data_IF_466144856103
#
_entry.id   IF_466144856103
#
_cell.length_a   1.000
_cell.length_b   1.000
_cell.length_c   1.000
_cell.angle_alpha   90.00
_cell.angle_beta   90.00
_cell.angle_gamma   90.00
#
_symmetry.space_group_name_H-M   'P 1'
#
loop_
_entity.id
_entity.type
_entity.pdbx_description
1 polymer ?
#
# COMPACT_ATOMS: atom_id res chain seq x y z
N UNK A 1 15.39 1.48 8.92
CA UNK A 1 14.38 0.26 8.81
C UNK A 1 13.33 0.20 9.77
N UNK A 2 12.11 -0.78 9.51
CA UNK A 2 11.21 -0.14 11.03
C UNK A 2 11.05 -1.81 10.69
N UNK A 3 10.90 -2.69 12.28
CA UNK A 3 10.93 -3.99 12.38
C UNK A 3 9.73 -3.90 13.50
N UNK A 4 8.78 -4.99 13.31
CA UNK A 4 7.69 -5.61 14.98
C UNK A 4 7.46 -6.84 14.71
N UNK A 5 6.82 -6.92 15.47
CA UNK A 5 6.40 -8.55 15.29
C UNK A 5 5.19 -8.98 14.38
N UNK A 6 4.90 -9.90 13.34
CA UNK A 6 3.61 -10.32 12.83
C UNK A 6 2.81 -11.11 13.55
N UNK A 7 1.98 -10.76 14.80
CA UNK A 7 1.44 -11.59 15.09
C UNK A 7 1.14 -13.01 15.11
N UNK A 8 1.02 -14.77 16.01
CA UNK A 8 1.00 -15.70 15.43
C UNK A 8 0.47 -16.01 16.48
N UNK A 9 -0.87 -16.47 16.61
CA UNK A 9 -1.42 -16.99 17.78
C UNK A 9 -0.95 -18.91 17.79
N UNK A 10 0.21 -19.53 17.45
CA UNK A 10 0.69 -20.75 17.46
C UNK A 10 1.69 -20.51 18.11
N UNK A 11 2.11 -19.32 18.20
CA UNK A 11 3.68 -18.75 18.70
C UNK A 11 3.60 -18.24 20.28
N UNK A 12 4.04 -18.69 21.12
CA UNK A 12 4.00 -17.94 22.79
C UNK A 12 5.03 -16.36 22.36
N UNK A 13 4.30 -15.46 23.10
CA UNK A 13 4.38 -14.00 22.77
C UNK A 13 5.71 -13.92 23.62
N UNK A 14 5.94 -14.53 24.10
CA UNK A 14 7.54 -14.15 25.60
C UNK A 14 8.36 -14.41 24.18
N UNK A 15 8.49 -15.55 23.59
CA UNK A 15 9.38 -16.18 22.64
C UNK A 15 9.79 -15.27 21.29
N UNK A 16 8.28 -15.10 20.87
CA UNK A 16 8.54 -13.36 19.89
C UNK A 16 9.22 -12.47 20.64
N UNK A 17 8.80 -12.18 21.92
CA UNK A 17 9.30 -10.43 22.18
C UNK A 17 11.42 -10.68 22.45
N UNK A 18 11.13 -11.97 22.79
CA UNK A 18 12.79 -11.91 23.35
C UNK A 18 13.56 -12.01 21.89
N UNK A 19 13.41 -12.76 20.45
CA UNK A 19 13.33 -12.68 19.82
C UNK A 19 13.42 -11.59 18.22
N UNK A 20 12.70 -10.73 18.59
CA UNK A 20 11.88 -9.46 18.47
C UNK A 20 13.79 -8.72 18.96
N UNK A 21 13.87 -8.92 20.37
CA UNK A 21 14.71 -7.65 20.84
C UNK A 21 16.26 -8.45 20.91
N UNK A 22 16.58 -9.87 20.18
CA UNK A 22 17.86 -10.35 20.12
C UNK A 22 18.00 -9.82 18.83
N UNK A 23 16.84 -9.53 17.68
CA UNK A 23 17.11 -9.08 16.65
C UNK A 23 17.38 -7.71 16.88
N UNK A 24 17.05 -6.81 17.66
CA UNK A 24 17.05 -5.51 17.76
C UNK A 24 18.76 -4.89 18.16
N UNK A 25 19.16 -5.65 19.32
CA UNK A 25 20.47 -5.81 19.61
C UNK A 25 21.33 -5.78 18.66
N UNK A 26 21.22 -6.74 17.70
CA UNK A 26 21.91 -7.30 16.63
C UNK A 26 21.98 -5.95 15.91
N UNK A 27 21.09 -5.47 15.34
CA UNK A 27 21.40 -3.81 14.37
C UNK A 27 21.62 -2.76 15.13
N UNK A 28 21.39 -3.22 16.58
CA UNK A 28 22.34 -2.12 17.23
C UNK A 28 23.99 -2.39 16.98
N UNK A 29 24.38 -3.53 17.35
CA UNK A 29 25.68 -3.62 17.15
C UNK A 29 25.72 -3.33 16.03
N UNK A 30 25.60 -3.76 15.07
CA UNK A 30 25.52 -3.28 13.67
C UNK A 30 25.80 -2.04 13.32
N UNK A 31 25.25 -0.93 13.79
CA UNK A 31 25.09 0.46 14.03
C UNK A 31 23.99 0.82 13.08
N UNK A 32 22.85 0.15 12.86
CA UNK A 32 22.18 0.07 11.40
C UNK A 32 20.79 0.98 12.44
N UNK A 33 20.29 2.16 11.48
CA UNK A 33 19.18 2.82 11.86
C UNK A 33 17.73 1.85 11.91
N UNK A 34 16.99 1.74 12.74
CA UNK A 34 16.06 1.19 12.86
C UNK A 34 14.77 1.64 14.15
N UNK A 35 13.53 1.36 14.19
CA UNK A 35 12.60 1.79 15.08
C UNK A 35 11.73 0.33 14.86
N UNK A 36 11.57 0.23 16.30
CA UNK A 36 10.77 -1.03 16.72
C UNK A 36 9.11 -0.40 16.42
N UNK A 37 8.15 -0.75 15.78
CA UNK A 37 7.01 -0.45 15.93
C UNK A 37 6.10 -1.64 16.54
N UNK A 38 5.21 -1.21 17.65
CA UNK A 38 4.39 -1.92 18.39
C UNK A 38 3.44 -2.76 17.51
N UNK A 39 2.78 -1.71 16.51
CA UNK A 39 1.35 -2.25 15.38
C UNK A 39 2.12 -2.63 13.98
N UNK A 40 3.12 -3.32 13.33
CA UNK A 40 3.44 -3.66 12.08
C UNK A 40 2.28 -3.65 11.02
N UNK A 41 1.16 -4.17 11.72
CA UNK A 41 0.01 -4.64 10.30
C UNK A 41 -0.63 -3.26 10.11
N UNK A 42 -0.44 -1.86 10.99
CA UNK A 42 -1.01 -0.75 10.98
C UNK A 42 -0.04 -0.15 9.89
N UNK A 43 1.16 -0.21 10.21
CA UNK A 43 1.84 0.69 9.40
C UNK A 43 2.26 -0.05 7.73
N UNK A 44 1.86 -1.59 8.01
CA UNK A 44 1.91 -1.70 6.44
C UNK A 44 0.65 -1.82 5.96
N UNK A 45 -0.48 -1.78 6.08
CA UNK A 45 -2.18 -1.50 5.65
C UNK A 45 -2.10 0.32 5.78
N UNK A 46 -1.50 1.06 6.37
CA UNK A 46 -1.03 2.57 5.64
C UNK A 46 -0.17 2.52 4.69
N UNK A 47 0.92 1.26 4.49
CA UNK A 47 1.71 1.93 2.90
C UNK A 47 0.90 1.13 2.09
N UNK A 48 -0.10 0.21 2.49
CA UNK A 48 -0.87 -0.38 1.29
C UNK A 48 -2.10 0.77 0.77
N UNK A 49 -2.46 1.27 1.39
CA UNK A 49 -3.57 2.63 0.98
C UNK A 49 -2.67 3.70 0.50
N UNK A 50 -1.94 3.80 1.03
CA UNK A 50 -0.56 4.67 0.01
C UNK A 50 -0.27 4.49 -1.24
N UNK A 51 0.32 3.08 -1.42
CA UNK A 51 0.83 2.78 -2.60
C UNK A 51 -0.63 1.97 -3.75
N UNK A 52 -2.02 1.54 -3.38
CA UNK A 52 -2.83 1.06 -3.79
C UNK A 52 -3.31 2.89 -4.88
N UNK A 53 -3.25 4.35 -4.28
CA UNK A 53 -3.58 5.16 -4.74
C UNK A 53 -2.60 5.57 -5.68
N UNK A 54 -1.35 5.48 -5.31
CA UNK A 54 -0.59 6.46 -6.21
C UNK A 54 0.06 5.47 -7.02
N UNK A 55 0.87 4.06 -6.89
CA UNK A 55 0.48 3.27 -7.44
C UNK A 55 0.28 3.03 -8.91
N UNK A 56 -1.04 2.92 -8.44
CA UNK A 56 -2.14 2.52 -9.51
C UNK A 56 -2.40 3.75 -10.29
N UNK A 57 -2.37 5.16 -9.33
CA UNK A 57 -2.91 6.08 -10.17
C UNK A 57 -1.81 6.76 -11.49
N UNK A 58 -0.52 6.54 -11.00
CA UNK A 58 0.10 7.16 -11.90
C UNK A 58 0.34 6.20 -12.88
N UNK A 59 0.56 5.14 -12.80
CA UNK A 59 0.85 3.76 -13.82
C UNK A 59 -0.16 4.07 -14.63
N UNK A 60 -1.82 3.68 -14.67
CA UNK A 60 -2.35 3.93 -15.64
C UNK A 60 -3.00 5.02 -16.35
N UNK A 61 -2.25 6.66 -15.66
CA UNK A 61 -2.19 7.85 -16.38
C UNK A 61 -1.11 8.09 -16.69
N UNK A 62 -0.20 7.42 -16.50
CA UNK A 62 1.06 7.86 -16.75
C UNK A 62 2.03 9.43 -16.58
N UNK A 63 1.23 10.29 -15.96
CA UNK A 63 1.52 11.31 -14.97
C UNK A 63 2.41 10.96 -13.94
N UNK A 64 2.60 11.83 -13.02
CA UNK A 64 3.10 11.96 -11.73
C UNK A 64 2.02 12.40 -10.91
N UNK A 65 2.00 12.64 -9.21
CA UNK A 65 1.29 12.35 -8.71
C UNK A 65 0.51 13.55 -8.62
N UNK A 66 1.31 14.47 -8.92
CA UNK A 66 0.72 16.26 -9.03
C UNK A 66 -0.14 16.33 -10.42
N UNK A 67 0.43 16.32 -11.49
CA UNK A 67 -0.01 16.28 -12.24
C UNK A 67 -1.22 14.95 -12.61
N UNK A 68 -1.30 14.01 -11.83
CA UNK A 68 -2.77 13.76 -11.58
C UNK A 68 -3.77 14.17 -10.83
N UNK A 69 -3.40 14.97 -9.93
CA UNK A 69 -4.24 16.07 -8.95
C UNK A 69 -4.92 16.90 -9.34
N UNK A 70 -4.18 17.46 -10.39
CA UNK A 70 -4.58 18.52 -10.74
C UNK A 70 -5.66 18.88 -12.36
N UNK A 71 -5.15 16.83 -12.68
CA UNK A 71 -5.86 16.88 -13.96
C UNK A 71 -7.72 17.28 -14.44
N UNK A 72 -8.40 16.87 -12.88
CA UNK A 72 -9.73 17.19 -12.76
C UNK A 72 -10.46 17.43 -11.49
N UNK A 73 -11.35 18.40 -11.22
CA UNK A 73 -11.67 18.77 -10.05
C UNK A 73 -12.27 16.75 -9.58
N UNK A 74 -12.55 15.96 -10.36
CA UNK A 74 -12.30 14.62 -10.00
C UNK A 74 -11.33 13.96 -9.17
N UNK A 75 -10.25 14.20 -9.59
CA UNK A 75 -9.35 13.22 -9.40
C UNK A 75 -8.87 13.25 -7.79
N UNK A 76 -9.19 14.20 -6.91
CA UNK A 76 -8.82 13.95 -5.65
C UNK A 76 -10.12 13.50 -4.67
N UNK A 77 -10.94 14.10 -5.01
CA UNK A 77 -11.96 12.86 -5.05
C UNK A 77 -12.33 11.71 -4.96
N UNK A 78 -11.82 11.38 -6.20
CA UNK A 78 -11.39 9.93 -6.95
C UNK A 78 -10.63 8.98 -5.53
N UNK A 79 -9.70 9.57 -5.86
CA UNK A 79 -8.42 9.07 -4.91
C UNK A 79 -8.77 9.29 -3.39
N UNK A 80 -9.58 9.64 -2.80
CA UNK A 80 -9.84 9.86 -1.57
C UNK A 80 -10.95 8.68 -1.17
N UNK A 81 -11.83 8.40 -2.54
CA UNK A 81 -12.84 7.07 -2.07
C UNK A 81 -11.98 6.07 -2.41
N UNK A 82 -10.80 5.68 -3.02
CA UNK A 82 -9.84 4.87 -3.24
C UNK A 82 -9.56 4.18 -2.06
N UNK A 83 -8.94 5.04 -1.68
CA UNK A 83 -8.14 5.16 -0.49
C UNK A 83 -9.00 4.67 1.03
N UNK A 84 -10.38 5.30 1.01
CA UNK A 84 -11.24 4.57 2.18
C UNK A 84 -11.55 3.21 1.78
N UNK A 85 -11.84 3.00 0.83
CA UNK A 85 -12.28 1.95 -0.05
C UNK A 85 -11.02 0.73 0.90
N UNK A 86 -9.88 1.02 0.67
CA UNK A 86 -8.62 0.51 0.87
C UNK A 86 -8.83 0.25 2.53
N UNK A 87 -8.77 1.59 3.20
CA UNK A 87 -9.31 1.56 4.80
C UNK A 87 -10.11 0.99 5.11
N UNK A 88 -11.24 0.70 5.10
CA UNK A 88 -12.54 -0.17 5.34
C UNK A 88 -12.26 -1.68 4.95
N UNK A 89 -11.35 -2.12 4.32
CA UNK A 89 -10.70 -3.28 3.87
C UNK A 89 -9.99 -3.78 5.34
N UNK A 90 -9.03 -2.75 5.57
CA UNK A 90 -7.85 -2.83 6.66
C UNK A 90 -8.26 -2.93 7.79
N UNK A 91 -9.49 -2.63 8.15
CA UNK A 91 -10.01 -2.42 9.30
C UNK A 91 -11.27 -3.37 9.66
N UNK A 92 -11.67 -3.92 8.53
CA UNK A 92 -12.39 -5.30 8.62
C UNK A 92 -11.47 -6.48 8.54
N UNK A 93 -10.10 -6.31 8.19
CA UNK A 93 -9.18 -7.38 9.05
C UNK A 93 -8.45 -7.16 10.17
N UNK A 94 -9.39 -6.60 11.42
CA UNK A 94 -8.67 -5.93 12.44
C UNK A 94 -7.70 -5.05 12.29
N UNK A 95 -7.25 -4.30 11.32
CA UNK A 95 -6.19 -3.19 11.63
C UNK A 95 -6.73 -1.99 11.83
N UNK A 96 -6.48 -1.48 13.14
CA UNK A 96 -6.45 0.36 13.51
C UNK A 96 -5.97 1.19 12.70
N UNK A 97 -7.13 1.54 11.60
CA UNK A 97 -6.99 2.51 10.34
C UNK A 97 -8.30 3.69 10.86
N UNK A 98 -7.86 4.65 11.14
CA UNK A 98 -8.37 5.87 11.18
C UNK A 98 -9.08 7.02 9.84
N UNK A 99 -9.73 7.20 9.88
CA UNK A 99 -10.49 7.45 8.67
C UNK A 99 -9.62 9.62 8.20
N UNK A 100 -9.06 9.66 9.56
CA UNK A 100 -8.03 11.01 9.11
C UNK A 100 -6.72 10.38 8.37
N UNK A 101 -6.66 8.95 8.80
CA UNK A 101 -5.50 8.67 7.47
C UNK A 101 -5.19 9.28 5.74
N UNK A 102 -6.55 9.19 5.44
CA UNK A 102 -6.67 9.71 4.19
C UNK A 102 -6.19 11.15 4.28
N UNK A 103 -6.46 11.73 5.05
CA UNK A 103 -6.17 13.51 5.31
C UNK A 103 -5.32 13.56 5.46
N UNK A 104 -4.17 13.15 6.15
CA UNK A 104 -2.78 13.25 6.49
C UNK A 104 -1.78 12.39 5.49
N UNK A 105 -2.51 11.66 4.52
CA UNK A 105 -1.79 11.13 3.19
C UNK A 105 -1.74 11.82 2.17
N UNK A 106 -2.96 12.95 1.94
CA UNK A 106 -3.41 13.61 1.04
C UNK A 106 -2.30 14.86 1.38
N UNK A 107 -2.38 15.20 2.90
CA UNK A 107 -1.68 16.66 2.99
C UNK A 107 0.10 16.13 2.92
N UNK A 108 0.57 14.98 3.30
CA UNK A 108 2.18 14.52 2.60
C UNK A 108 2.17 14.32 1.14
N UNK A 109 0.97 14.09 0.28
CA UNK A 109 1.33 14.10 -1.35
C UNK A 109 1.57 15.77 -1.61
N UNK A 110 0.31 16.45 -1.14
CA UNK A 110 0.58 17.96 -1.68
C UNK A 110 1.78 18.70 -0.86
N UNK A 111 2.80 18.04 -0.18
CA UNK A 111 3.73 18.54 0.33
C UNK A 111 4.77 18.34 -0.31
N UNK A 112 4.92 17.58 -1.26
CA UNK A 112 6.30 16.84 -2.10
C UNK A 112 6.08 17.21 -3.56
N UNK A 113 6.97 17.16 -4.25
CA UNK A 113 6.95 17.75 -5.68
C UNK A 113 6.44 16.21 -6.66
N UNK A 114 5.77 16.45 -7.61
CA UNK A 114 5.37 15.44 -8.62
C UNK A 114 6.35 14.83 -8.30
N UNK A 115 5.87 12.81 -8.17
CA UNK A 115 6.62 11.93 -7.81
C UNK A 115 5.78 10.98 -8.81
N UNK A 116 6.60 9.96 -9.59
CA UNK A 116 6.08 9.10 -9.94
C UNK A 116 6.17 7.61 -9.26
N UNK A 117 5.90 6.52 -9.75
CA UNK A 117 5.81 5.36 -8.64
C UNK A 117 6.83 4.15 -9.43
N UNK A 118 7.32 3.96 -8.20
CA UNK A 118 8.31 2.05 -8.81
C UNK A 118 7.02 1.15 -10.08
N UNK A 119 5.71 1.19 -9.42
CA UNK A 119 5.15 0.30 -10.87
C UNK A 119 5.18 1.46 -11.79
N UNK A 120 4.99 2.22 -11.61
CA UNK A 120 4.54 3.06 -12.94
C UNK A 120 6.61 3.28 -14.04
N UNK A 121 7.16 3.16 -12.99
CA UNK A 121 8.51 2.86 -13.59
C UNK A 121 8.86 1.53 -13.90
N UNK A 122 7.99 0.16 -13.52
CA UNK A 122 8.23 -1.11 -14.41
C UNK A 122 7.84 -1.24 -15.77
N UNK A 123 6.35 -0.61 -15.64
CA UNK A 123 5.13 -0.44 -16.51
C UNK A 123 6.23 0.33 -18.12
N UNK A 124 6.54 1.57 -17.44
CA UNK A 124 7.73 2.31 -18.78
C UNK A 124 9.09 1.26 -18.83
N UNK A 125 9.12 0.51 -18.50
CA UNK A 125 10.01 -0.09 -18.85
C UNK A 125 9.88 -1.74 -19.19
N UNK A 126 8.93 -1.92 -19.28
CA UNK A 126 8.27 -3.26 -19.81
C UNK A 126 8.56 -4.11 -18.86
N UNK A 127 8.78 -4.12 -17.51
CA UNK A 127 9.25 -4.99 -16.52
C UNK A 127 7.30 -5.44 -15.98
N UNK A 128 6.88 -6.91 -15.57
CA UNK A 128 6.06 -7.40 -14.34
C UNK A 128 5.97 -6.36 -13.16
N UNK A 129 4.66 -6.08 -13.33
CA UNK A 129 4.53 -5.37 -11.63
C UNK A 129 3.82 -5.69 -10.93
N UNK A 130 3.91 -5.09 -9.40
CA UNK A 130 3.52 -6.28 -8.61
C UNK A 130 2.22 -6.08 -8.22
N UNK A 131 1.22 -6.42 -9.29
CA UNK A 131 -0.48 -6.00 -8.96
C UNK A 131 -1.08 -6.40 -8.21
N UNK A 132 -0.72 -8.02 -8.32
CA UNK A 132 -1.22 -9.31 -7.56
C UNK A 132 -1.03 -8.68 -5.08
N UNK A 133 0.40 -8.34 -4.92
CA UNK A 133 0.64 -7.68 -3.98
C UNK A 133 -0.17 -6.83 -3.35
N UNK A 134 0.28 -5.44 -4.52
CA UNK A 134 -0.64 -4.12 -4.44
C UNK A 134 -1.82 -3.84 -3.91
N UNK A 135 -2.61 -4.43 -5.47
CA UNK A 135 -4.10 -4.36 -5.15
C UNK A 135 -5.27 -5.69 -5.01
N UNK A 136 -4.26 -6.85 -5.34
CA UNK A 136 -4.90 -7.88 -5.58
C UNK A 136 -5.00 -8.56 -4.47
N UNK A 137 -3.99 -8.45 -3.21
CA UNK A 137 -4.38 -8.44 -1.89
C UNK A 137 -5.81 -8.05 -1.48
N UNK A 138 -5.98 -6.55 -1.17
CA UNK A 138 -6.85 -6.22 -0.75
C UNK A 138 -8.60 -6.29 -1.40
N UNK A 139 -8.44 -6.36 -2.83
CA UNK A 139 -9.39 -7.30 -3.58
C UNK A 139 -9.90 -8.36 -3.11
N UNK A 140 -9.01 -9.27 -3.01
CA UNK A 140 -9.20 -10.66 -2.20
C UNK A 140 -9.91 -10.21 -0.92
N UNK A 141 -9.56 -9.59 0.05
CA UNK A 141 -9.86 -9.46 0.93
C UNK A 141 -11.45 -8.97 1.39
N UNK A 142 -11.28 -7.71 0.26
CA UNK A 142 -12.74 -7.39 0.15
C UNK A 142 -13.91 -8.66 -0.19
N UNK A 143 -13.48 -9.46 -0.87
CA UNK A 143 -14.32 -10.90 -2.00
C UNK A 143 -14.77 -11.20 -0.47
N UNK A 144 -13.59 -11.51 0.23
CA UNK A 144 -14.00 -12.87 1.47
C UNK A 144 -14.64 -12.26 2.27
N UNK A 145 -14.20 -10.87 2.83
CA UNK A 145 -15.54 -10.27 3.76
C UNK A 145 -16.42 -9.65 3.18
N UNK A 146 -16.64 -9.87 1.93
CA UNK A 146 -18.36 -9.58 1.68
C UNK A 146 -18.65 -7.78 1.10
N UNK A 147 -17.08 -6.83 1.19
CA UNK A 147 -16.79 -5.56 1.08
C UNK A 147 -16.96 -5.24 -0.01
N UNK A 148 -17.77 -4.38 -0.48
CA UNK A 148 -18.06 -3.54 -1.81
C UNK A 148 -16.49 -2.30 -1.83
N UNK A 149 -15.95 -2.77 -2.88
CA UNK A 149 -14.96 -1.70 -3.15
C UNK A 149 -15.05 -1.52 -4.54
N UNK A 150 -15.84 -0.89 -5.05
CA UNK A 150 -15.79 -0.44 -6.56
C UNK A 150 -14.43 -0.15 -7.42
N UNK A 151 -14.19 1.08 -6.97
CA UNK A 151 -12.84 1.93 -7.33
C UNK A 151 -11.67 1.13 -7.01
N UNK A 152 -11.51 -0.05 -6.48
CA UNK A 152 -10.28 -0.90 -6.01
C UNK A 152 -10.24 -1.92 -7.11
N UNK A 153 -11.64 -2.37 -7.25
CA UNK A 153 -11.91 -3.72 -8.27
C UNK A 153 -12.09 -3.07 -9.69
N UNK A 154 -12.39 -2.15 -10.51
CA UNK A 154 -11.95 -1.23 -11.35
C UNK A 154 -10.91 -1.17 -11.74
N UNK A 155 -10.18 -0.53 -10.91
CA UNK A 155 -8.55 -0.48 -11.22
C UNK A 155 -7.55 -1.63 -11.30
N UNK A 156 -7.68 -2.37 -9.94
CA UNK A 156 -7.17 -3.44 -10.32
C UNK A 156 -7.25 -4.80 -11.63
N UNK A 157 -8.56 -4.59 -12.38
CA UNK A 157 -8.85 -5.61 -13.55
C UNK A 157 -8.39 -4.91 -14.42
N UNK A 158 -8.38 -3.20 -14.74
CA UNK A 158 -7.33 -2.76 -15.63
C UNK A 158 -5.94 -2.77 -15.38
N UNK A 159 -5.39 -2.72 -14.63
CA UNK A 159 -3.99 -2.93 -14.48
C UNK A 159 -3.39 -4.01 -14.60
N UNK A 160 -4.58 -5.39 -14.34
CA UNK A 160 -4.23 -7.18 -14.67
C UNK A 160 -4.28 -6.48 -16.35
N UNK A 161 -4.89 -6.26 -17.07
CA UNK A 161 -4.90 -6.20 -18.40
C UNK A 161 -3.66 -5.40 -19.04
N UNK A 162 -2.86 -4.21 -18.34
CA UNK A 162 -2.21 -3.48 -18.46
C UNK A 162 -1.05 -4.58 -18.49
N UNK A 163 -0.59 -5.64 -16.84
CA UNK A 163 0.15 -6.66 -17.43
C UNK A 163 0.59 -7.44 -17.87
N UNK A 164 -0.81 -8.07 -18.32
CA UNK A 164 -0.70 -9.08 -18.96
C UNK A 164 -0.31 -9.19 -20.57
N UNK A 165 -0.74 -7.89 -20.70
CA UNK A 165 0.17 -6.96 -22.31
C UNK A 165 1.73 -7.37 -22.26
N UNK A 166 2.13 -6.46 -21.18
CA UNK A 166 4.04 -6.19 -20.83
C UNK A 166 4.44 -7.74 -20.99
N UNK A 167 3.80 -9.09 -19.64
CA UNK A 167 3.97 -10.47 -20.02
C UNK A 167 3.99 -10.72 -20.98
N UNK A 168 3.52 -10.52 -22.06
CA UNK A 168 2.78 -11.64 -23.06
C UNK A 168 4.15 -10.98 -24.30
N UNK A 169 4.73 -9.86 -24.13
CA UNK A 169 5.54 -9.03 -25.02
C UNK A 169 6.99 -9.57 -24.38
N UNK A 170 7.30 -10.27 -23.51
CA UNK A 170 8.50 -11.12 -22.52
C UNK A 170 8.75 -12.42 -23.70
#
# INVERSE_FOLDING_TARGET
MQIGLFPNSQLDSSIEKQRLNTFADLLRHGQTRFKVLENMQQQRWEKVVWNVAWNSLTTLTMVDTQTWLHSSPDAEPFTRSLMREVITIGRACGVPLEDELVDQLMVKINALPGIGSSMQTDCKSGRPMEIDVILGYPVRKAKELGISAPYLEAIYVILRAVDGRLRAAL
#
